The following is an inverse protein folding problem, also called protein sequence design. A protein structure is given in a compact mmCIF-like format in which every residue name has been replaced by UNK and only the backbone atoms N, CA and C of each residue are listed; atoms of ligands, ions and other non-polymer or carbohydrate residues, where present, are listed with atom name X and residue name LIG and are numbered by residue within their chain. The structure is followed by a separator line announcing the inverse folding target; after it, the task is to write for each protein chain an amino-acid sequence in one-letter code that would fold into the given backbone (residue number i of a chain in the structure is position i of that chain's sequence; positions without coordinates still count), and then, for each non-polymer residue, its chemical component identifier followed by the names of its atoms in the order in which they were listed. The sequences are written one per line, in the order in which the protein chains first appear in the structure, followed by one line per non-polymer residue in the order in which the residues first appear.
data_IF_255414318031
#
_entry.id   IF_255414318031
#
_cell.length_a   1.000
_cell.length_b   1.000
_cell.length_c   1.000
_cell.angle_alpha   90.00
_cell.angle_beta   90.00
_cell.angle_gamma   90.00
#
_symmetry.space_group_name_H-M   'P 1'
#
loop_
_entity.id
_entity.type
_entity.pdbx_description
1 polymer ?
#
# COMPACT_ATOMS: atom_id res chain seq x y z
N UNK A 1 19.71 10.66 -15.89
CA UNK A 1 19.65 11.59 -15.26
C UNK A 1 18.70 12.57 -15.35
N UNK A 2 17.66 12.59 -14.87
CA UNK A 2 16.31 13.99 -14.23
C UNK A 2 16.59 13.60 -12.84
N UNK A 3 16.34 14.28 -11.93
CA UNK A 3 16.51 15.30 -10.76
C UNK A 3 15.02 14.99 -10.93
N UNK A 4 14.18 14.10 -9.46
CA UNK A 4 12.95 14.16 -8.99
C UNK A 4 13.12 15.01 -8.20
N UNK A 5 12.23 16.06 -8.41
CA UNK A 5 12.63 17.17 -7.61
C UNK A 5 12.00 16.67 -6.29
N UNK A 6 12.58 16.82 -5.13
CA UNK A 6 12.22 16.60 -4.03
C UNK A 6 10.48 17.48 -3.53
N UNK A 7 9.55 16.93 -3.55
CA UNK A 7 8.68 17.65 -3.25
C UNK A 7 8.67 18.61 -1.78
N UNK A 8 8.43 20.02 -1.98
CA UNK A 8 8.37 20.81 -0.95
C UNK A 8 7.24 19.74 -0.12
N UNK A 9 7.99 19.78 1.11
CA UNK A 9 6.76 19.76 2.88
C UNK A 9 6.21 20.89 2.44
N UNK A 10 4.74 20.63 2.62
CA UNK A 10 3.72 21.53 2.74
C UNK A 10 3.93 22.70 3.99
N UNK A 11 3.97 24.03 3.35
CA UNK A 11 4.53 24.91 4.12
C UNK A 11 4.07 25.06 5.55
N UNK A 12 4.80 25.06 6.44
CA UNK A 12 4.44 25.78 7.81
C UNK A 12 3.11 26.38 7.79
N UNK A 13 1.49 26.21 8.29
CA UNK A 13 0.40 27.27 8.05
C UNK A 13 1.29 27.98 9.62
N UNK A 14 1.85 29.11 9.49
CA UNK A 14 1.90 30.18 10.78
C UNK A 14 0.52 30.41 10.68
N UNK A 15 0.01 29.60 12.25
CA UNK A 15 -0.92 29.98 12.28
C UNK A 15 -0.93 31.30 12.87
N UNK A 16 -1.65 32.50 13.11
CA UNK A 16 -1.92 33.96 13.93
C UNK A 16 -1.83 33.65 15.36
N UNK A 17 -0.49 34.16 15.88
CA UNK A 17 -0.80 33.96 17.33
C UNK A 17 -1.83 33.83 17.91
N UNK A 18 -2.00 32.25 18.48
CA UNK A 18 -3.45 32.04 19.62
C UNK A 18 -2.82 33.14 20.86
N UNK A 19 -3.97 33.70 20.75
CA UNK A 19 -3.36 34.59 22.80
C UNK A 19 -4.26 33.46 23.49
N UNK A 20 -3.88 32.80 24.45
CA UNK A 20 -4.73 32.27 25.74
C UNK A 20 -4.76 32.78 26.39
N UNK A 21 -6.11 33.06 26.74
CA UNK A 21 -6.19 34.08 27.99
C UNK A 21 -7.48 33.41 28.96
N UNK A 22 -7.15 33.83 30.27
CA UNK A 22 -7.62 33.51 31.37
C UNK A 22 -8.29 34.78 32.03
N UNK A 23 -9.62 34.31 32.34
CA UNK A 23 -10.55 35.33 32.78
C UNK A 23 -11.31 35.10 34.09
N UNK A 24 -11.47 35.78 35.05
CA UNK A 24 -11.81 35.54 36.47
C UNK A 24 -13.51 35.89 36.15
N UNK A 25 -15.13 35.09 35.95
CA UNK A 25 -15.83 35.41 35.48
C UNK A 25 -16.56 36.34 36.71
N UNK A 26 -16.56 35.81 37.68
CA UNK A 26 -17.28 37.02 38.66
C UNK A 26 -16.33 37.85 39.83
N UNK A 27 -15.61 38.44 38.89
CA UNK A 27 -14.86 39.71 39.39
C UNK A 27 -14.19 40.10 38.12
N UNK A 28 -14.93 41.31 38.11
CA UNK A 28 -14.79 42.74 37.05
C UNK A 28 -13.19 42.83 37.15
N UNK A 29 -12.86 42.84 36.08
CA UNK A 29 -11.59 43.47 35.82
C UNK A 29 -10.46 43.98 36.56
N UNK A 30 -11.51 45.31 36.77
CA UNK A 30 -11.05 46.71 37.97
C UNK A 30 -11.83 46.24 39.48
N UNK A 31 -11.67 44.98 39.73
CA UNK A 31 -12.19 44.56 41.11
C UNK A 31 -10.63 44.78 42.09
N UNK A 32 -10.68 45.20 42.58
CA UNK A 32 -9.49 45.87 43.50
C UNK A 32 -8.29 44.24 44.10
N UNK A 33 -7.45 44.34 44.52
CA UNK A 33 -6.73 43.44 45.43
C UNK A 33 -7.13 42.63 46.64
N UNK A 34 -8.49 43.67 47.46
CA UNK A 34 -8.67 43.05 48.42
C UNK A 34 -9.75 42.53 48.33
N UNK A 35 -10.91 42.75 47.18
CA UNK A 35 -11.50 41.95 46.69
C UNK A 35 -11.31 40.46 46.27
N UNK A 36 -10.15 40.66 45.37
CA UNK A 36 -9.77 39.50 45.04
C UNK A 36 -9.04 38.05 46.46
N UNK A 37 -8.44 39.13 47.07
CA UNK A 37 -8.03 38.39 48.36
C UNK A 37 -9.19 37.62 48.97
N UNK A 38 -10.10 38.36 49.16
CA UNK A 38 -11.30 38.36 50.52
C UNK A 38 -12.26 37.03 49.77
N UNK A 39 -12.16 37.13 48.26
CA UNK A 39 -13.08 35.84 47.48
C UNK A 39 -11.87 34.65 47.77
N UNK A 40 -10.30 34.93 47.49
CA UNK A 40 -9.95 33.87 47.40
C UNK A 40 -9.85 33.19 49.20
N UNK A 41 -9.95 33.91 49.86
CA UNK A 41 -9.36 33.16 51.31
C UNK A 41 -10.88 33.17 51.69
N UNK A 42 -12.17 32.87 51.41
CA UNK A 42 -13.29 32.91 51.43
C UNK A 42 -13.31 31.58 51.60
N UNK A 43 -14.06 30.42 52.52
CA UNK A 43 -14.22 29.45 52.79
C UNK A 43 -15.81 28.46 51.85
N UNK A 44 -16.34 29.71 51.94
CA UNK A 44 -17.80 29.74 51.26
C UNK A 44 -17.54 31.29 50.34
N UNK A 45 -17.67 31.09 48.85
CA UNK A 45 -17.34 31.96 47.93
C UNK A 45 -18.21 33.17 48.09
N UNK A 46 -19.22 32.73 47.82
CA UNK A 46 -20.49 33.50 48.24
C UNK A 46 -20.87 34.25 49.62
N UNK A 47 -20.17 33.86 50.83
CA UNK A 47 -19.97 34.51 52.00
C UNK A 47 -19.28 35.76 52.01
N UNK A 48 -18.40 35.81 51.05
CA UNK A 48 -17.25 36.46 50.85
C UNK A 48 -17.50 38.23 50.55
N UNK A 49 -16.81 39.30 51.12
CA UNK A 49 -17.33 40.51 51.47
C UNK A 49 -16.51 41.01 50.51
N UNK A 50 -17.12 41.08 48.65
CA UNK A 50 -17.27 41.09 47.83
C UNK A 50 -18.04 42.77 47.62
N UNK A 51 -17.52 43.72 46.78
CA UNK A 51 -18.89 44.88 46.47
C UNK A 51 -19.21 44.57 45.33
N UNK A 52 -20.70 44.95 45.38
CA UNK A 52 -21.45 44.91 44.34
C UNK A 52 -21.09 45.45 42.64
N UNK A 53 -20.09 46.92 42.79
CA UNK A 53 -19.76 46.97 41.58
C UNK A 53 -18.53 46.44 41.06
N UNK A 54 -17.91 45.44 42.06
CA UNK A 54 -16.76 44.70 41.70
C UNK A 54 -17.26 42.94 40.96
N UNK A 55 -18.76 42.92 40.93
CA UNK A 55 -19.06 41.46 40.87
C UNK A 55 -19.79 41.77 39.08
N UNK A 56 -19.46 40.16 38.63
CA UNK A 56 -19.73 40.35 37.19
C UNK A 56 -21.20 39.49 37.31
N UNK A 57 -22.44 39.79 36.38
CA UNK A 57 -23.49 38.91 36.34
C UNK A 57 -22.99 37.61 36.53
N UNK A 58 -22.52 37.18 36.48
CA UNK A 58 -21.77 35.51 36.68
C UNK A 58 -21.50 35.21 38.24
N UNK A 59 -21.47 36.02 38.90
CA UNK A 59 -20.92 35.87 40.39
C UNK A 59 -21.51 34.74 41.28
N UNK A 60 -20.78 33.78 41.40
CA UNK A 60 -21.52 32.83 42.47
C UNK A 60 -22.01 31.50 41.36
N UNK A 61 -21.94 31.53 39.91
CA UNK A 61 -22.77 31.16 38.79
C UNK A 61 -21.77 30.16 38.26
N UNK A 62 -21.87 29.01 38.83
CA UNK A 62 -20.89 27.84 37.81
C UNK A 62 -19.35 27.83 38.04
N UNK A 63 -18.27 27.49 37.27
CA UNK A 63 -17.02 27.72 37.59
C UNK A 63 -16.47 29.02 37.40
N UNK A 64 -15.70 29.46 38.40
CA UNK A 64 -15.05 30.99 38.26
C UNK A 64 -13.68 31.04 37.20
N UNK A 65 -13.06 30.64 36.98
CA UNK A 65 -11.90 30.37 36.10
C UNK A 65 -12.57 29.71 34.84
N UNK A 66 -12.15 30.74 33.85
CA UNK A 66 -12.61 30.43 32.20
C UNK A 66 -10.93 30.74 31.38
N UNK A 67 -10.43 29.71 31.12
CA UNK A 67 -9.85 29.78 29.69
C UNK A 67 -10.43 30.10 28.47
N UNK A 68 -9.57 31.06 27.64
CA UNK A 68 -10.42 30.92 26.35
C UNK A 68 -9.14 31.45 25.14
N UNK A 69 -9.63 30.31 24.30
CA UNK A 69 -8.40 30.67 23.02
C UNK A 69 -9.43 30.49 21.61
N UNK A 70 -8.65 30.65 20.61
CA UNK A 70 -9.11 30.83 19.58
C UNK A 70 -8.48 29.65 18.59
N UNK A 71 -8.89 28.45 17.65
CA UNK A 71 -8.39 28.06 16.71
C UNK A 71 -9.48 28.14 15.58
N UNK A 72 -9.23 27.70 14.47
CA UNK A 72 -9.57 28.06 13.39
C UNK A 72 -10.77 29.09 13.48
N UNK A 73 -9.95 30.57 13.86
CA UNK A 73 -10.67 31.59 13.89
C UNK A 73 -12.25 31.38 14.61
N UNK A 74 -12.14 30.35 15.38
CA UNK A 74 -13.47 30.48 16.62
C UNK A 74 -13.02 30.16 17.71
N UNK A 75 -13.94 30.81 18.78
CA UNK A 75 -13.83 31.25 20.49
C UNK A 75 -13.83 29.96 20.74
N UNK A 76 -13.06 29.36 21.70
CA UNK A 76 -12.80 28.20 22.56
C UNK A 76 -12.96 29.16 24.11
N UNK A 77 -13.56 28.10 24.76
CA UNK A 77 -13.59 28.14 26.25
C UNK A 77 -14.04 26.76 26.85
N UNK A 78 -13.10 27.15 28.27
CA UNK A 78 -13.06 25.63 28.98
C UNK A 78 -13.13 26.66 30.70
N UNK A 79 -14.05 26.27 31.51
CA UNK A 79 -14.06 26.62 32.58
C UNK A 79 -13.43 25.29 34.01
N UNK A 80 -12.66 26.51 34.82
CA UNK A 80 -12.34 25.73 36.03
C UNK A 80 -12.73 26.13 37.12
N UNK A 81 -12.74 25.34 38.31
CA UNK A 81 -13.18 25.72 39.88
C UNK A 81 -12.04 26.35 40.42
N UNK A 82 -10.71 25.95 40.06
CA UNK A 82 -9.50 26.39 40.53
C UNK A 82 -8.53 27.45 39.61
N UNK A 83 -8.09 28.47 39.90
CA UNK A 83 -6.98 29.17 39.29
C UNK A 83 -5.42 28.31 38.99
N UNK A 84 -5.22 27.94 40.20
CA UNK A 84 -4.32 26.79 39.31
C UNK A 84 -4.60 25.89 38.01
N UNK A 85 -5.93 25.50 38.12
CA UNK A 85 -6.04 24.60 37.39
C UNK A 85 -5.93 25.14 35.86
N UNK A 86 -6.84 26.28 36.03
CA UNK A 86 -6.90 27.24 34.58
C UNK A 86 -5.31 27.49 34.03
N UNK A 87 -4.67 27.89 35.12
CA UNK A 87 -3.20 28.23 34.45
C UNK A 87 -2.10 26.99 34.04
N UNK A 88 -2.55 25.97 34.49
CA UNK A 88 -2.00 24.66 34.24
C UNK A 88 -2.44 24.15 33.24
N UNK A 89 -3.46 24.26 32.62
CA UNK A 89 -4.41 23.94 31.37
C UNK A 89 -3.75 25.24 30.82
N UNK A 90 -4.13 25.96 30.76
CA UNK A 90 -3.26 27.57 29.50
C UNK A 90 -2.07 27.26 29.34
N UNK A 91 -1.08 27.24 30.36
CA UNK A 91 0.28 27.03 29.50
C UNK A 91 0.44 25.37 28.98
N UNK A 92 -0.64 24.37 29.26
CA UNK A 92 -0.01 22.94 28.44
C UNK A 92 -0.60 23.48 27.11
N UNK A 93 -1.80 24.17 27.20
CA UNK A 93 -2.61 24.55 25.71
C UNK A 93 -1.61 25.88 25.27
N UNK A 94 -0.95 26.37 25.67
CA UNK A 94 0.31 27.57 25.06
C UNK A 94 1.27 26.71 24.30
N UNK A 95 2.15 25.76 24.93
CA UNK A 95 2.59 24.86 24.61
C UNK A 95 2.78 23.61 23.67
N UNK A 96 1.40 22.97 22.98
CA UNK A 96 1.07 22.24 22.76
C UNK A 96 0.47 23.28 20.93
N UNK A 97 0.17 24.40 21.18
CA UNK A 97 -0.14 25.99 20.26
C UNK A 97 1.08 26.01 19.72
N UNK A 98 2.37 26.09 20.80
CA UNK A 98 3.55 26.41 20.14
C UNK A 98 4.57 25.49 19.44
N UNK A 99 4.32 24.56 19.74
CA UNK A 99 4.89 22.90 18.82
C UNK A 99 4.28 22.49 17.79
N UNK A 100 2.64 22.94 18.06
CA UNK A 100 2.31 22.59 16.71
C UNK A 100 1.60 21.13 16.85
N UNK A 101 1.25 20.65 18.58
CA UNK A 101 0.74 19.40 19.23
C UNK A 101 -0.36 19.80 19.51
N UNK A 102 -1.26 20.76 19.28
CA UNK A 102 -2.44 21.22 19.67
C UNK A 102 -3.74 20.78 18.43
N UNK A 103 -4.30 19.73 19.04
CA UNK A 103 -5.56 19.16 17.83
C UNK A 103 -6.98 20.02 18.84
N UNK A 104 -7.89 20.09 17.85
CA UNK A 104 -9.26 20.73 18.72
C UNK A 104 -9.67 19.33 18.96
N UNK A 105 -10.10 19.28 19.71
CA UNK A 105 -11.38 17.87 20.68
C UNK A 105 -12.28 17.73 19.82
N UNK A 106 -13.46 18.84 18.92
CA UNK A 106 -13.67 18.39 18.34
C UNK A 106 -13.16 17.82 16.90
N UNK A 107 -12.38 17.62 16.24
CA UNK A 107 -11.51 17.30 15.20
C UNK A 107 -11.54 15.87 15.90
N UNK A 108 -11.34 15.32 17.20
CA UNK A 108 -11.25 13.93 17.74
C UNK A 108 -12.18 13.43 17.60
N UNK A 109 -13.58 14.07 17.68
CA UNK A 109 -14.90 13.88 17.74
C UNK A 109 -15.18 13.22 16.25
N UNK A 110 -14.62 13.82 15.46
CA UNK A 110 -14.81 13.14 13.95
C UNK A 110 -15.22 11.74 14.02
N UNK A 111 -16.03 11.32 12.57
CA UNK A 111 -15.97 9.92 12.43
C UNK A 111 -14.65 9.30 11.96
N UNK A 112 -14.07 8.38 11.98
CA UNK A 112 -13.50 7.46 11.18
C UNK A 112 -13.90 7.35 9.96
N UNK A 113 -15.35 6.89 9.71
CA UNK A 113 -16.17 7.26 8.63
C UNK A 113 -15.61 8.74 7.61
N UNK A 114 -16.19 9.32 7.79
CA UNK A 114 -16.41 10.74 7.09
C UNK A 114 -14.64 11.18 6.62
N UNK A 115 -13.35 10.97 7.62
CA UNK A 115 -12.18 10.79 7.74
C UNK A 115 -12.26 9.96 6.28
N UNK A 116 -12.42 8.57 6.27
CA UNK A 116 -12.07 7.24 5.35
C UNK A 116 -12.90 8.02 4.05
N UNK A 117 -14.12 8.19 3.86
CA UNK A 117 -14.62 8.79 2.83
C UNK A 117 -13.94 10.14 2.03
N UNK A 118 -13.46 10.67 3.09
CA UNK A 118 -12.87 11.86 2.27
C UNK A 118 -11.43 11.56 2.08
N UNK A 119 -10.55 10.74 2.87
CA UNK A 119 -9.31 10.28 2.26
C UNK A 119 -9.49 9.28 0.79
N UNK A 120 -10.45 8.78 0.15
CA UNK A 120 -10.54 7.81 -0.10
C UNK A 120 -10.88 8.35 -1.37
N UNK A 121 -11.86 10.03 -1.48
CA UNK A 121 -12.16 11.07 -2.50
C UNK A 121 -10.34 11.23 -3.11
N UNK A 122 -9.52 11.75 -2.43
CA UNK A 122 -8.51 12.29 -2.49
C UNK A 122 -7.25 11.17 -3.36
N UNK A 123 -7.86 9.88 -3.05
CA UNK A 123 -6.49 8.90 -3.46
C UNK A 123 -7.37 8.31 -4.37
N UNK A 124 -8.20 8.66 -5.35
CA UNK A 124 -9.21 8.91 -6.52
C UNK A 124 -7.84 8.99 -8.16
N UNK A 125 -7.29 9.87 -7.59
CA UNK A 125 -5.89 10.33 -8.69
C UNK A 125 -4.73 9.94 -8.93
N UNK A 126 -4.27 9.25 -7.42
CA UNK A 126 -2.65 9.06 -6.99
C UNK A 126 -2.96 7.51 -6.97
N UNK A 127 -4.06 6.79 -7.16
CA UNK A 127 -3.40 5.10 -7.24
C UNK A 127 -4.25 4.11 -8.30
N UNK A 128 -3.71 3.74 -8.75
CA UNK A 128 -4.03 2.74 -9.42
C UNK A 128 -5.30 1.98 -9.52
N UNK A 129 -6.21 1.72 -10.04
CA UNK A 129 -7.84 1.50 -10.21
C UNK A 129 -7.43 0.37 -9.52
N UNK A 130 -7.12 -0.78 -9.74
CA UNK A 130 -7.00 -2.24 -9.38
C UNK A 130 -6.52 -2.11 -7.36
N UNK A 131 -5.58 -0.76 -7.01
CA UNK A 131 -5.23 -0.59 -5.63
C UNK A 131 -6.18 0.14 -4.71
N UNK A 132 -7.08 0.91 -5.43
CA UNK A 132 -8.14 1.81 -5.11
C UNK A 132 -9.48 0.51 -4.97
N UNK A 133 -9.56 -0.18 -5.39
CA UNK A 133 -10.79 -0.80 -5.81
C UNK A 133 -10.13 -2.09 -4.53
N UNK A 134 -9.22 -2.61 -4.80
CA UNK A 134 -8.51 -3.34 -3.18
C UNK A 134 -8.70 -2.62 -2.10
N UNK A 135 -8.31 -1.61 -1.71
CA UNK A 135 -8.43 -0.45 -0.59
C UNK A 135 -9.85 -0.66 0.07
N UNK A 136 -10.79 0.06 -0.85
CA UNK A 136 -12.15 0.39 -0.69
C UNK A 136 -12.82 -1.27 -0.28
N UNK A 137 -12.56 -1.97 -0.99
CA UNK A 137 -13.52 -4.03 -0.37
C UNK A 137 -13.21 -3.62 0.74
N UNK A 138 -11.50 -3.41 1.31
CA UNK A 138 -10.71 -3.66 2.35
C UNK A 138 -11.49 -3.21 3.87
N UNK A 139 -11.77 -2.16 3.07
CA UNK A 139 -12.91 -0.86 3.75
C UNK A 139 -14.09 -1.00 4.32
N UNK A 140 -14.77 -0.93 2.90
CA UNK A 140 -16.49 -1.59 3.03
C UNK A 140 -16.73 -2.90 3.75
N UNK A 141 -15.72 -4.02 3.41
CA UNK A 141 -16.15 -4.91 4.29
C UNK A 141 -15.33 -5.33 5.64
N UNK A 142 -14.48 -4.51 6.11
CA UNK A 142 -13.73 -4.90 7.52
C UNK A 142 -13.74 -3.54 8.46
N UNK A 143 -13.13 -2.26 7.70
CA UNK A 143 -13.29 -1.17 8.49
C UNK A 143 -14.36 -0.43 8.52
N UNK A 144 -15.12 0.01 7.84
CA UNK A 144 -16.12 0.78 7.77
C UNK A 144 -17.00 0.31 8.92
N UNK A 145 -17.81 -1.42 8.75
CA UNK A 145 -18.74 -2.14 9.62
C UNK A 145 -18.15 -1.88 11.10
N UNK A 146 -16.84 -1.60 11.39
CA UNK A 146 -16.57 -1.69 13.00
C UNK A 146 -15.86 -0.33 13.14
N UNK A 147 -15.43 0.13 12.68
CA UNK A 147 -14.81 1.75 12.73
C UNK A 147 -15.59 3.13 12.35
N UNK A 148 -16.56 2.69 11.31
CA UNK A 148 -16.86 3.85 10.56
C UNK A 148 -17.85 5.31 11.56
N UNK A 149 -18.80 4.82 12.63
CA UNK A 149 -19.12 5.48 12.89
C UNK A 149 -18.36 6.07 14.43
N UNK A 150 -17.39 5.36 14.47
CA UNK A 150 -16.75 5.67 16.08
C UNK A 150 -15.83 6.66 15.73
N UNK A 151 -15.56 7.64 16.55
CA UNK A 151 -14.78 9.05 16.91
C UNK A 151 -13.14 8.40 16.59
N UNK A 152 -12.24 9.13 16.06
CA UNK A 152 -11.07 9.12 16.19
C UNK A 152 -10.37 8.65 17.22
N UNK A 153 -10.61 9.62 18.12
CA UNK A 153 -10.54 9.53 19.19
C UNK A 153 -9.98 8.12 20.04
N UNK A 154 -10.94 7.36 19.52
CA UNK A 154 -11.61 5.43 19.82
C UNK A 154 -10.01 4.82 18.96
N UNK A 155 -9.37 5.35 18.05
CA UNK A 155 -8.39 5.04 17.93
C UNK A 155 -7.09 4.55 18.69
N UNK A 156 -7.52 3.81 19.99
CA UNK A 156 -6.72 3.32 21.46
C UNK A 156 -5.72 2.65 20.76
N UNK A 157 -4.35 1.77 21.24
CA UNK A 157 -3.84 0.89 20.98
C UNK A 157 -4.15 -0.08 21.72
N UNK A 158 -5.37 0.03 22.63
CA UNK A 158 -5.89 -1.42 23.12
C UNK A 158 -7.18 -1.68 22.30
N UNK A 159 -8.06 -0.89 21.42
CA UNK A 159 -9.21 -1.04 20.77
C UNK A 159 -8.52 -1.78 19.48
N UNK A 160 -7.24 -0.86 18.65
CA UNK A 160 -6.70 -1.43 18.07
C UNK A 160 -6.13 -3.13 17.90
N UNK A 161 -5.14 -3.13 19.23
CA UNK A 161 -5.22 -4.15 19.71
C UNK A 161 -6.31 -5.83 19.23
N UNK A 162 -7.45 -4.92 20.55
CA UNK A 162 -8.83 -6.48 20.33
C UNK A 162 -9.31 -6.92 19.19
N UNK A 163 -9.21 -5.57 18.04
CA UNK A 163 -9.70 -6.04 16.83
C UNK A 163 -9.03 -6.90 15.93
N UNK A 164 -7.11 -6.27 16.02
CA UNK A 164 -6.83 -7.24 15.02
C UNK A 164 -6.55 -8.60 15.23
N UNK A 165 -6.40 -9.20 16.69
CA UNK A 165 -6.80 -10.29 17.29
C UNK A 165 -8.22 -10.80 16.85
N UNK A 166 -9.04 -10.34 16.86
CA UNK A 166 -10.58 -10.61 16.19
C UNK A 166 -10.81 -10.53 14.73
N UNK A 167 -9.82 -10.24 14.07
CA UNK A 167 -9.11 -10.39 12.39
C UNK A 167 -8.82 -11.77 12.52
N UNK A 168 -7.88 -11.70 13.32
CA UNK A 168 -6.64 -13.04 13.25
C UNK A 168 -7.57 -14.57 13.73
N UNK A 169 -8.41 -14.32 14.58
CA UNK A 169 -9.02 -15.63 14.95
C UNK A 169 -10.15 -15.86 14.40
N UNK A 170 -10.53 -14.88 13.53
CA UNK A 170 -12.19 -15.16 12.68
C UNK A 170 -13.51 -14.70 13.53
N UNK A 171 -13.36 -13.75 14.62
CA UNK A 171 -13.92 -13.52 15.42
C UNK A 171 -14.85 -12.34 15.51
N UNK A 172 -14.19 -11.67 14.57
CA UNK A 172 -15.04 -10.04 14.10
C UNK A 172 -15.58 -10.78 13.34
N UNK A 173 -16.94 -9.71 13.33
CA UNK A 173 -18.84 -10.13 12.19
C UNK A 173 -18.28 -10.05 10.76
N UNK A 174 -16.98 -9.35 10.48
CA UNK A 174 -16.42 -9.30 8.82
C UNK A 174 -16.07 -10.49 8.71
N UNK A 175 -15.71 -11.16 9.25
CA UNK A 175 -15.53 -12.78 9.22
C UNK A 175 -15.69 -13.55 8.82
N UNK A 176 -17.18 -13.92 9.33
CA UNK A 176 -18.03 -14.52 9.46
C UNK A 176 -17.39 -16.03 9.83
N UNK A 177 -16.81 -16.33 10.91
CA UNK A 177 -16.16 -16.88 11.50
C UNK A 177 -15.29 -17.62 10.86
N UNK A 178 -14.29 -16.70 9.41
CA UNK A 178 -13.27 -17.51 8.89
C UNK A 178 -11.60 -16.99 9.09
N UNK A 179 -11.14 -17.06 9.98
CA UNK A 179 -9.68 -16.67 10.21
C UNK A 179 -8.91 -15.81 8.96
N UNK A 180 -8.56 -14.44 9.18
CA UNK A 180 -8.09 -14.25 8.47
C UNK A 180 -6.23 -13.89 7.83
N UNK A 181 -6.06 -14.38 6.70
CA UNK A 181 -4.71 -14.38 7.11
C UNK A 181 -3.75 -13.21 6.84
N UNK A 182 -2.82 -13.44 7.46
CA UNK A 182 -1.72 -11.95 7.62
C UNK A 182 -1.27 -10.76 6.71
N UNK A 183 -1.22 -11.37 5.39
CA UNK A 183 -1.87 -10.87 4.33
C UNK A 183 -2.83 -9.73 4.11
N UNK A 184 -3.53 -10.97 4.60
CA UNK A 184 -5.52 -10.10 4.31
C UNK A 184 -5.42 -8.83 5.16
N UNK A 185 -5.02 -8.97 6.52
CA UNK A 185 -5.17 -8.42 7.43
C UNK A 185 -4.22 -7.33 7.66
N UNK A 186 -3.25 -6.86 7.20
CA UNK A 186 -2.10 -6.17 6.58
C UNK A 186 -3.02 -5.27 5.19
N UNK A 187 -3.83 -5.93 4.33
CA UNK A 187 -4.79 -5.10 3.48
C UNK A 187 -5.39 -4.16 4.12
N UNK A 188 -6.08 -4.53 4.93
CA UNK A 188 -7.37 -4.03 6.30
C UNK A 188 -6.33 -2.51 6.94
N UNK A 189 -5.19 -2.68 7.55
CA UNK A 189 -4.28 -2.10 7.84
C UNK A 189 -4.40 -0.95 6.93
N UNK A 190 -3.97 -1.03 5.37
CA UNK A 190 -3.58 -0.01 4.60
C UNK A 190 -5.15 0.71 3.95
N UNK A 191 -6.08 0.21 4.25
CA UNK A 191 -7.50 0.19 4.12
C UNK A 191 -8.28 1.67 5.15
N UNK A 192 -7.49 1.32 6.62
CA UNK A 192 -7.64 1.91 7.82
C UNK A 192 -6.52 3.33 7.77
N UNK A 193 -5.53 2.86 7.08
CA UNK A 193 -4.28 4.05 7.01
C UNK A 193 -4.78 4.91 6.47
N UNK A 194 -5.65 4.96 4.99
CA UNK A 194 -6.28 6.22 4.42
C UNK A 194 -6.95 6.86 5.33
N UNK A 195 -7.92 6.50 6.55
CA UNK A 195 -8.94 7.57 6.65
C UNK A 195 -7.33 8.42 8.02
N UNK A 196 -6.63 7.93 8.56
CA UNK A 196 -5.57 8.54 9.57
C UNK A 196 -4.73 8.95 9.31
N UNK A 197 -4.54 8.56 7.69
CA UNK A 197 -3.51 9.95 7.09
C UNK A 197 -4.30 10.95 6.59
N UNK A 198 -5.42 10.70 6.04
CA UNK A 198 -6.63 11.77 6.24
C UNK A 198 -6.60 12.91 7.39
N UNK A 199 -6.68 12.13 8.14
CA UNK A 199 -6.95 12.86 9.64
C UNK A 199 -5.35 13.69 10.09
N UNK A 200 -4.19 12.94 9.95
CA UNK A 200 -2.88 13.08 10.12
C UNK A 200 -2.78 14.55 9.32
N UNK A 201 -3.08 14.23 8.25
CA UNK A 201 -2.92 15.43 7.26
C UNK A 201 -3.71 16.54 7.46
N UNK A 202 -4.68 16.91 7.78
CA UNK A 202 -5.60 18.12 8.46
C UNK A 202 -5.28 18.11 9.84
N UNK A 203 -4.81 17.67 10.59
CA UNK A 203 -4.21 18.20 11.77
C UNK A 203 -5.30 18.06 12.89
N UNK A 204 -6.35 16.71 12.41
CA UNK A 204 -7.45 15.98 13.69
C UNK A 204 -6.53 14.80 14.34
N UNK A 205 -5.45 14.73 14.00
CA UNK A 205 -4.52 13.48 15.03
C UNK A 205 -3.45 14.07 14.75
N UNK A 206 -2.38 13.53 15.89
CA UNK A 206 -0.83 14.32 16.16
C UNK A 206 -0.31 13.35 15.88
N UNK A 207 0.03 12.13 16.21
CA UNK A 207 0.62 10.76 15.67
C UNK A 207 -0.34 10.09 15.34
N UNK A 208 0.27 8.98 14.47
CA UNK A 208 -0.51 7.46 14.23
C UNK A 208 -0.90 6.60 15.12
N UNK A 209 -1.73 6.75 15.37
CA UNK A 209 -1.96 5.40 16.07
C UNK A 209 -1.94 4.12 15.61
N UNK A 210 -1.58 3.47 14.55
CA UNK A 210 -1.44 2.59 14.27
C UNK A 210 0.06 2.13 14.20
N UNK A 211 0.72 2.90 14.36
CA UNK A 211 2.02 3.14 14.80
C UNK A 211 2.41 2.60 15.91
N UNK A 212 1.46 2.70 16.61
CA UNK A 212 1.24 1.91 18.45
C UNK A 212 1.07 0.50 18.84
N UNK A 213 0.71 0.19 17.72
CA UNK A 213 0.18 -1.36 17.64
C UNK A 213 0.85 -2.44 16.75
N UNK A 214 1.60 -3.92 17.16
CA UNK A 214 1.80 -4.41 16.45
C UNK A 214 1.47 -5.18 15.84
N UNK A 215 1.52 -4.73 14.01
CA UNK A 215 0.64 -5.12 13.00
C UNK A 215 1.84 -7.10 12.96
N UNK A 216 0.67 -8.25 12.36
CA UNK A 216 1.25 -9.24 11.95
C UNK A 216 2.03 -9.23 10.77
N UNK A 217 3.17 -9.80 11.50
CA UNK A 217 4.51 -9.97 10.43
C UNK A 217 3.72 -10.49 8.66
N UNK A 218 4.32 -10.49 7.63
CA UNK A 218 4.13 -11.07 6.51
C UNK A 218 4.76 -12.01 6.53
N UNK A 219 4.36 -13.55 6.54
CA UNK A 219 4.60 -14.76 6.69
C UNK A 219 5.38 -14.68 5.05
N UNK A 220 6.51 -15.75 5.37
CA UNK A 220 6.97 -16.47 3.68
C UNK A 220 6.01 -17.22 3.06
N UNK A 221 5.95 -16.74 1.92
CA UNK A 221 4.68 -17.74 1.31
C UNK A 221 5.31 -18.59 0.21
N UNK A 222 4.82 -20.27 0.95
CA UNK A 222 5.52 -20.55 0.41
C UNK A 222 5.33 -21.04 -1.32
N UNK A 223 6.20 -21.40 -1.66
CA UNK A 223 6.01 -21.35 -3.58
C UNK A 223 6.38 -22.52 -4.19
N UNK A 224 5.24 -22.63 -5.02
CA UNK A 224 4.97 -23.97 -5.75
C UNK A 224 6.02 -23.55 -6.91
N UNK A 225 6.70 -24.75 -7.15
CA UNK A 225 7.50 -25.21 -8.89
C UNK A 225 6.40 -25.95 -9.24
N UNK A 226 6.19 -26.21 -10.52
CA UNK A 226 5.66 -27.29 -11.24
C UNK A 226 6.45 -28.18 -12.02
N UNK A 227 6.95 -29.26 -11.91
CA UNK A 227 7.66 -30.49 -13.14
C UNK A 227 6.81 -30.04 -14.55
N UNK A 228 8.13 -30.52 -15.16
CA UNK A 228 7.60 -30.75 -17.01
C UNK A 228 5.83 -31.42 -17.06
N UNK A 229 6.52 -32.47 -16.76
CA UNK A 229 5.26 -33.38 -16.94
C UNK A 229 3.99 -32.87 -15.69
N UNK A 230 4.24 -32.14 -15.20
CA UNK A 230 2.88 -31.69 -14.12
C UNK A 230 2.32 -30.34 -15.30
N UNK A 231 2.75 -29.60 -15.55
CA UNK A 231 2.76 -28.63 -16.73
C UNK A 231 1.97 -29.43 -17.54
N UNK A 232 2.63 -30.18 -18.20
CA UNK A 232 1.88 -30.98 -19.70
C UNK A 232 0.28 -31.26 -18.93
N UNK A 233 0.17 -32.24 -17.76
CA UNK A 233 -0.68 -32.74 -17.43
C UNK A 233 -1.97 -32.05 -17.12
N UNK A 234 -1.58 -30.70 -17.03
CA UNK A 234 -2.40 -28.82 -16.51
C UNK A 234 -2.60 -28.96 -18.08
N UNK A 235 -2.11 -28.32 -18.61
CA UNK A 235 -2.47 -28.46 -20.44
C UNK A 235 -3.46 -28.95 -21.18
N UNK A 236 -2.98 -30.62 -21.07
CA UNK A 236 -4.00 -32.09 -21.44
C UNK A 236 -5.59 -31.37 -20.65
N UNK A 237 -5.76 -31.22 -19.46
CA UNK A 237 -6.59 -31.22 -18.80
C UNK A 237 -7.37 -29.52 -18.94
N UNK A 238 -7.06 -28.40 -19.65
CA UNK A 238 -7.09 -27.26 -19.78
C UNK A 238 -8.38 -27.35 -21.26
N UNK A 239 -7.99 -28.71 -22.07
CA UNK A 239 -8.04 -28.77 -23.21
C UNK A 239 -7.92 -28.24 -24.55
N UNK A 240 -8.70 -27.55 -24.78
CA UNK A 240 -8.88 -26.64 -26.28
C UNK A 240 -8.15 -24.91 -25.34
N UNK A 241 -7.92 -24.92 -23.90
CA UNK A 241 -7.04 -23.57 -23.58
C UNK A 241 -5.33 -24.40 -22.77
N UNK A 242 -5.22 -25.49 -23.30
CA UNK A 242 -3.60 -26.05 -22.90
C UNK A 242 -3.11 -25.11 -23.41
N UNK A 243 -2.82 -24.42 -24.35
CA UNK A 243 -1.79 -23.43 -25.23
C UNK A 243 -2.51 -22.10 -24.24
N UNK A 244 -3.01 -21.94 -23.36
CA UNK A 244 -2.99 -20.94 -22.46
C UNK A 244 -1.60 -21.06 -21.34
N UNK A 245 -1.87 -22.56 -20.81
CA UNK A 245 -1.23 -23.29 -19.39
C UNK A 245 0.30 -22.63 -20.34
N UNK A 246 0.59 -23.19 -21.24
CA UNK A 246 2.03 -23.22 -21.97
C UNK A 246 2.56 -22.29 -21.83
N UNK A 247 1.81 -21.30 -22.75
CA UNK A 247 1.98 -19.98 -22.59
C UNK A 247 2.66 -19.59 -21.45
N UNK A 248 1.67 -19.58 -20.47
CA UNK A 248 1.93 -18.96 -19.27
C UNK A 248 3.07 -19.39 -18.72
N UNK A 249 3.37 -20.92 -18.52
CA UNK A 249 4.41 -22.00 -18.16
C UNK A 249 6.02 -21.30 -18.80
N UNK A 250 5.71 -21.40 -20.29
CA UNK A 250 7.19 -21.40 -20.67
C UNK A 250 7.69 -19.67 -21.24
N UNK A 251 6.56 -18.82 -20.89
CA UNK A 251 7.42 -17.19 -21.32
C UNK A 251 7.15 -16.58 -19.83
N UNK A 252 6.27 -17.56 -19.04
CA UNK A 252 6.88 -16.36 -17.75
C UNK A 252 5.83 -15.40 -17.43
N UNK A 253 5.59 -14.94 -18.82
CA UNK A 253 4.32 -13.69 -18.36
C UNK A 253 2.90 -13.66 -17.05
N UNK A 254 3.11 -12.67 -16.83
CA UNK A 254 1.93 -12.77 -15.75
C UNK A 254 0.64 -12.76 -16.74
N UNK A 255 -0.11 -13.60 -16.25
CA UNK A 255 -1.75 -13.83 -16.61
C UNK A 255 -2.35 -12.31 -16.79
N UNK A 256 -2.60 -11.70 -16.73
CA UNK A 256 -3.46 -9.86 -17.06
C UNK A 256 -2.11 -9.58 -18.59
N UNK A 257 -0.97 -9.80 -18.02
CA UNK A 257 -0.23 -9.81 -19.62
C UNK A 257 -0.93 -10.87 -20.64
N UNK A 258 -0.53 -11.85 -20.41
CA UNK A 258 -1.12 -13.23 -21.47
C UNK A 258 -2.80 -12.83 -21.95
N UNK A 259 -3.30 -12.33 -21.31
CA UNK A 259 -4.94 -12.28 -21.38
C UNK A 259 -4.87 -11.00 -22.11
N UNK A 260 -3.87 -9.98 -22.04
CA UNK A 260 -3.91 -8.99 -22.93
C UNK A 260 -3.49 -8.91 -24.84
N UNK A 261 -2.95 -10.01 -24.90
CA UNK A 261 -2.00 -10.29 -25.88
C UNK A 261 -3.40 -10.22 -27.00
N UNK A 262 -2.79 -9.10 -28.17
CA UNK A 262 -3.29 -9.61 -29.49
C UNK A 262 -2.58 -10.48 -30.40
N UNK A 263 -2.97 -11.04 -31.31
CA UNK A 263 -2.95 -11.98 -32.96
C UNK A 263 -1.02 -11.01 -33.03
N UNK A 264 -1.28 -9.62 -33.61
CA UNK A 264 0.09 -8.92 -34.02
C UNK A 264 0.77 -8.75 -33.34
N UNK A 265 1.00 -9.11 -31.42
CA UNK A 265 2.22 -9.49 -30.54
C UNK A 265 2.99 -10.67 -30.79
N UNK A 266 2.42 -11.51 -31.79
CA UNK A 266 3.16 -13.01 -31.59
C UNK A 266 3.55 -12.60 -33.20
N UNK A 267 4.85 -12.97 -32.96
CA UNK A 267 6.44 -12.88 -34.76
C UNK A 267 6.99 -14.32 -34.23
N UNK A 268 6.52 -15.65 -34.93
CA UNK A 268 6.64 -16.55 -35.19
C UNK A 268 7.86 -16.40 -36.15
N UNK A 269 8.36 -15.92 -36.78
CA UNK A 269 9.77 -15.36 -37.65
C UNK A 269 10.75 -15.02 -36.79
N UNK A 270 10.46 -13.79 -36.03
CA UNK A 270 11.76 -13.85 -34.96
C UNK A 270 11.53 -14.59 -33.83
N UNK A 271 10.71 -15.12 -33.32
CA UNK A 271 10.47 -16.32 -32.18
C UNK A 271 10.31 -15.04 -30.82
N UNK A 272 9.33 -14.29 -31.07
CA UNK A 272 9.30 -13.09 -29.83
C UNK A 272 7.72 -12.95 -29.97
N UNK A 273 7.25 -12.68 -28.38
CA UNK A 273 5.93 -11.97 -27.94
C UNK A 273 6.33 -10.80 -27.71
N UNK A 274 5.66 -10.01 -28.02
CA UNK A 274 5.76 -8.63 -27.13
C UNK A 274 4.57 -8.18 -26.28
N UNK A 275 4.89 -8.12 -25.48
CA UNK A 275 4.60 -7.70 -23.99
C UNK A 275 4.34 -6.40 -23.19
N UNK A 276 3.17 -5.62 -24.21
CA UNK A 276 3.46 -4.61 -24.16
C UNK A 276 2.06 -3.45 -23.14
N UNK A 277 0.68 -4.39 -23.04
CA UNK A 277 -0.19 -4.25 -22.54
C UNK A 277 -0.68 -5.33 -21.32
N UNK A 278 -1.39 -5.12 -20.54
CA UNK A 278 -1.94 -5.81 -19.00
C UNK A 278 -3.51 -5.87 -19.10
N UNK A 279 -4.30 -6.75 -18.59
CA UNK A 279 -5.54 -6.76 -18.26
C UNK A 279 -5.73 -6.22 -16.77
N UNK A 280 -6.52 -5.65 -16.42
CA UNK A 280 -6.25 -5.15 -14.86
C UNK A 280 -8.07 -4.39 -15.23
N UNK A 281 -8.77 -4.89 -13.84
CA UNK A 281 -10.36 -4.57 -12.97
C UNK A 281 -9.97 -2.93 -12.99
N UNK A 282 -10.75 -2.18 -14.25
CA UNK A 282 -11.16 -0.66 -13.96
C UNK A 282 -11.88 -0.27 -12.56
N UNK A 283 -11.68 0.93 -12.18
CA UNK A 283 -12.67 1.60 -11.14
C UNK A 283 -13.86 1.50 -11.09
N UNK A 284 -14.70 1.55 -11.69
CA UNK A 284 -16.18 0.92 -11.74
C UNK A 284 -16.44 -0.32 -11.90
N UNK A 285 -16.80 -1.11 -10.40
CA UNK A 285 -17.10 -2.42 -10.79
C UNK A 285 -16.16 -3.58 -11.38
N UNK A 286 -16.93 -4.49 -11.51
CA UNK A 286 -16.17 -5.42 -12.12
C UNK A 286 -15.43 -5.33 -13.73
N UNK A 287 -15.68 -4.00 -14.18
CA UNK A 287 -15.10 -3.79 -15.45
C UNK A 287 -14.08 -3.60 -15.54
N UNK A 288 -12.96 -4.53 -16.24
CA UNK A 288 -11.55 -5.09 -17.40
C UNK A 288 -11.11 -3.93 -18.21
N UNK A 289 -10.49 -3.43 -17.81
CA UNK A 289 -9.20 -2.88 -18.84
C UNK A 289 -8.29 -2.96 -19.14
N UNK A 290 -7.57 -2.82 -20.45
CA UNK A 290 -6.15 -3.09 -20.82
C UNK A 290 -5.71 -1.59 -21.12
N UNK A 291 -4.67 -1.62 -20.12
CA UNK A 291 -3.92 -0.68 -19.48
C UNK A 291 -2.28 -1.11 -20.03
N UNK A 292 -1.25 -0.14 -19.84
CA UNK A 292 -0.25 -0.29 -20.26
C UNK A 292 0.69 -1.07 -18.94
N UNK A 293 1.73 -1.98 -19.36
CA UNK A 293 2.57 -2.98 -18.31
C UNK A 293 2.47 -2.74 -16.74
N UNK A 294 2.07 -3.26 -15.46
CA UNK A 294 2.47 -2.52 -14.41
C UNK A 294 3.72 -1.51 -14.13
N UNK A 295 4.74 -1.70 -14.69
CA UNK A 295 5.82 -0.58 -15.07
C UNK A 295 6.13 0.32 -16.04
N UNK A 296 4.94 0.25 -16.93
CA UNK A 296 4.91 0.62 -17.91
C UNK A 296 6.04 0.44 -19.16
N UNK A 297 6.70 -1.06 -19.30
CA UNK A 297 7.74 -0.90 -19.83
C UNK A 297 7.08 -2.56 -20.93
N UNK A 298 7.51 -1.92 -22.09
CA UNK A 298 7.54 -2.60 -23.58
C UNK A 298 8.47 -3.80 -23.37
N UNK A 299 8.66 -5.00 -23.11
CA UNK A 299 9.51 -6.49 -23.65
C UNK A 299 9.48 -7.33 -24.22
N UNK A 300 10.30 -7.55 -25.22
CA UNK A 300 10.14 -9.25 -25.96
C UNK A 300 10.64 -10.22 -25.01
N UNK A 301 9.47 -11.71 -25.22
CA UNK A 301 9.52 -12.61 -24.84
C UNK A 301 9.88 -13.45 -25.71
N UNK A 302 10.91 -14.66 -25.39
CA UNK A 302 11.08 -15.53 -26.40
C UNK A 302 10.25 -16.67 -26.44
N UNK A 303 9.45 -16.81 -28.29
CA UNK A 303 8.61 -18.34 -27.78
C UNK A 303 9.55 -19.50 -28.33
N UNK A 304 9.58 -20.32 -27.04
CA UNK A 304 10.35 -21.54 -27.02
C UNK A 304 9.59 -22.61 -28.53
N UNK A 305 10.59 -23.16 -28.77
CA UNK A 305 10.21 -24.47 -30.10
C UNK A 305 8.46 -25.07 -29.66
N UNK A 306 8.61 -25.73 -28.51
CA UNK A 306 7.20 -26.18 -28.64
C UNK A 306 5.88 -25.45 -28.36
N UNK A 307 5.71 -24.13 -28.27
CA UNK A 307 4.93 -23.36 -28.31
C UNK A 307 4.80 -22.25 -29.53
N UNK A 308 5.65 -23.17 -30.62
CA UNK A 308 5.59 -22.48 -32.00
C UNK A 308 4.25 -23.00 -32.81
N UNK A 309 4.18 -24.41 -32.62
CA UNK A 309 2.41 -25.01 -33.64
C UNK A 309 1.04 -24.41 -32.66
N UNK A 310 1.05 -24.74 -31.40
CA UNK A 310 0.21 -23.62 -30.88
C UNK A 310 -0.01 -22.36 -31.16
N UNK A 311 1.22 -22.13 -31.20
CA UNK A 311 0.60 -20.28 -31.28
C UNK A 311 0.58 -19.75 -33.25
N UNK A 312 1.42 -21.05 -34.28
CA UNK A 312 0.92 -20.91 -35.65
C UNK A 312 -0.92 -21.16 -35.65
N UNK A 313 -1.44 -22.31 -34.99
CA UNK A 313 -2.85 -22.10 -35.37
C UNK A 313 -3.96 -21.02 -34.23
N UNK A 314 -3.44 -20.52 -33.39
CA UNK A 314 -3.84 -18.93 -32.67
C UNK A 314 -4.29 -18.17 -33.42
N UNK A 315 -3.00 -18.31 -34.61
CA UNK A 315 -3.11 -16.65 -35.52
C UNK A 315 -3.17 -16.96 -36.39
N UNK A 316 -3.42 -18.10 -36.91
CA UNK A 316 -3.63 -18.76 -38.84
C UNK A 316 -5.43 -17.94 -39.10
N UNK A 317 -5.27 -17.02 -40.01
CA UNK A 317 -5.90 -16.60 -40.32
C UNK A 317 -6.57 -15.37 -39.76
N UNK A 318 -6.34 -15.33 -38.86
CA UNK A 318 -6.97 -13.73 -37.41
C UNK A 318 -6.45 -12.32 -37.71
N UNK A 319 -7.31 -11.73 -37.51
CA UNK A 319 -6.63 -10.30 -37.75
C UNK A 319 -5.71 -9.96 -36.45
N UNK A 320 -4.61 -9.16 -36.88
CA UNK A 320 -3.71 -8.52 -36.02
C UNK A 320 -4.44 -7.90 -34.64
N UNK A 321 -5.31 -7.04 -34.89
CA UNK A 321 -5.88 -6.50 -33.43
C UNK A 321 -6.79 -7.62 -32.77
N UNK A 322 -7.09 -8.89 -33.18
CA UNK A 322 -8.18 -9.35 -32.28
C UNK A 322 -7.18 -10.25 -31.25
N UNK A 323 -7.68 -10.41 -30.01
CA UNK A 323 -7.01 -10.88 -28.81
C UNK A 323 -6.72 -12.41 -29.11
N UNK A 324 -5.24 -12.38 -28.59
CA UNK A 324 -5.04 -14.15 -28.43
C UNK A 324 -5.47 -14.93 -28.30
N UNK A 325 -5.70 -15.11 -26.93
CA UNK A 325 -6.36 -15.95 -25.87
C UNK A 325 -7.93 -15.12 -26.19
N UNK A 326 -8.85 -16.25 -26.34
CA UNK A 326 -10.54 -16.19 -26.08
C UNK A 326 -11.16 -17.43 -25.98
N UNK A 327 -12.50 -16.39 -25.31
CA UNK A 327 -13.06 -17.59 -24.40
C UNK A 327 -14.04 -18.21 -25.61
N UNK A 328 -14.84 -18.77 -25.04
CA UNK A 328 -15.83 -19.48 -26.21
C UNK A 328 -16.69 -19.08 -26.83
N UNK A 329 -16.87 -17.74 -26.11
CA UNK A 329 -17.84 -16.27 -27.13
C UNK A 329 -16.80 -15.59 -28.32
N UNK A 330 -15.97 -16.30 -28.49
CA UNK A 330 -14.63 -15.02 -28.80
C UNK A 330 -14.44 -13.51 -28.38
N UNK A 331 -14.61 -13.45 -27.13
CA UNK A 331 -14.35 -12.25 -26.74
C UNK A 331 -12.84 -12.24 -25.77
N UNK A 332 -12.28 -11.94 -25.35
CA UNK A 332 -11.14 -11.35 -24.59
C UNK A 332 -11.45 -11.89 -23.37
N UNK A 333 -10.87 -12.93 -22.53
CA UNK A 333 -10.62 -13.67 -21.37
C UNK A 333 -11.06 -12.39 -20.29
N UNK A 334 -11.94 -12.97 -19.17
CA UNK A 334 -11.67 -12.10 -17.46
C UNK A 334 -10.85 -12.90 -16.86
N UNK A 335 -9.70 -12.05 -16.23
CA UNK A 335 -9.11 -12.76 -15.58
C UNK A 335 -9.78 -13.75 -14.55
N UNK A 336 -10.65 -12.91 -14.20
CA UNK A 336 -11.75 -14.48 -13.09
C UNK A 336 -12.13 -15.48 -13.95
N UNK A 337 -12.76 -14.88 -15.00
CA UNK A 337 -13.78 -15.59 -15.51
C UNK A 337 -12.60 -17.11 -15.99
N UNK A 338 -11.22 -16.55 -16.30
CA UNK A 338 -10.48 -17.74 -17.34
C UNK A 338 -10.01 -18.69 -15.63
N UNK A 339 -9.33 -17.88 -14.97
CA UNK A 339 -9.25 -18.89 -13.50
C UNK A 339 -10.07 -19.59 -13.13
N UNK A 340 -11.66 -19.13 -13.31
CA UNK A 340 -12.68 -20.50 -12.80
C UNK A 340 -13.22 -21.39 -13.75
N UNK A 341 -12.98 -20.68 -15.10
CA UNK A 341 -13.41 -21.88 -16.28
C UNK A 341 -12.34 -22.52 -16.92
N UNK A 342 -11.29 -21.87 -16.51
CA UNK A 342 -9.86 -22.60 -17.76
C UNK A 342 -9.26 -23.68 -16.36
N UNK A 343 -8.25 -22.71 -15.15
CA UNK A 343 -7.48 -22.82 -14.37
C UNK A 343 -7.82 -24.26 -13.46
N UNK A 344 -8.93 -23.48 -12.33
CA UNK A 344 -9.40 -24.39 -11.37
C UNK A 344 -10.01 -25.99 -11.95
N UNK A 345 -10.56 -25.85 -13.45
CA UNK A 345 -11.08 -27.25 -13.46
C UNK A 345 -10.08 -27.91 -14.00
N UNK A 346 -8.82 -27.22 -14.68
CA UNK A 346 -7.55 -28.16 -15.59
C UNK A 346 -6.66 -28.79 -14.30
N UNK A 347 -6.75 -28.02 -13.09
CA UNK A 347 -5.73 -27.93 -11.82
C UNK A 347 -6.39 -29.22 -10.81
N UNK A 348 -7.49 -29.49 -11.02
CA UNK A 348 -8.75 -30.44 -10.36
C UNK A 348 -8.90 -31.93 -11.23
N UNK A 349 -8.49 -31.46 -12.47
CA UNK A 349 -8.60 -32.95 -13.25
C UNK A 349 -7.34 -33.32 -13.73
N UNK A 350 -5.98 -32.41 -13.51
CA UNK A 350 -4.54 -33.08 -13.32
C UNK A 350 -4.01 -33.04 -11.80
N UNK A 351 -4.79 -33.56 -11.10
CA UNK A 351 -4.55 -33.71 -10.05
C UNK A 351 -4.00 -33.18 -8.80
N UNK A 352 -3.69 -31.50 -9.20
CA UNK A 352 -3.05 -30.35 -8.47
C UNK A 352 -3.84 -29.70 -7.50
N UNK A 353 -5.05 -29.52 -7.36
CA UNK A 353 -5.92 -28.98 -7.15
C UNK A 353 -5.51 -28.52 -5.22
N UNK A 354 -4.94 -29.92 -4.69
CA UNK A 354 -4.70 -30.18 -3.43
C UNK A 354 -3.13 -29.39 -2.82
N UNK A 355 -2.51 -29.23 -4.09
CA UNK A 355 -1.35 -28.54 -3.45
C UNK A 355 -1.45 -27.58 -3.02
N UNK A 356 -1.00 -27.14 -1.32
CA UNK A 356 -1.14 -26.13 -1.05
C UNK A 356 0.33 -24.96 -1.74
N UNK A 357 -0.72 -23.67 -1.64
CA UNK A 357 -0.17 -22.64 -2.27
C UNK A 357 -0.24 -22.71 -3.73
N UNK A 358 -0.58 -23.37 -4.59
CA UNK A 358 -0.74 -23.80 -5.77
C UNK A 358 -1.49 -22.66 -6.72
N UNK A 359 -1.20 -21.86 -7.38
CA UNK A 359 -1.80 -20.78 -8.40
C UNK A 359 -1.19 -20.48 -9.60
N UNK A 360 -2.56 -19.84 -10.38
CA UNK A 360 -2.04 -19.39 -11.97
C UNK A 360 -0.26 -18.96 -11.72
N UNK A 361 0.15 -18.22 -10.67
CA UNK A 361 1.62 -17.24 -10.52
C UNK A 361 2.33 -18.60 -10.39
N UNK A 362 2.04 -19.98 -9.80
CA UNK A 362 3.04 -20.93 -9.80
C UNK A 362 3.55 -21.45 -10.93
N UNK A 363 3.07 -21.14 -12.39
CA UNK A 363 3.41 -20.87 -13.62
C UNK A 363 4.81 -20.06 -14.31
N UNK A 364 4.66 -18.73 -13.28
CA UNK A 364 5.61 -17.79 -13.71
C UNK A 364 6.65 -18.22 -12.97
N UNK A 365 6.30 -19.14 -11.96
CA UNK A 365 7.43 -19.21 -10.71
C UNK A 365 8.26 -20.52 -11.37
N UNK A 366 7.27 -21.73 -12.44
CA UNK A 366 8.26 -22.59 -12.45
C UNK A 366 9.18 -22.42 -14.23
N UNK A 367 8.11 -21.18 -14.77
CA UNK A 367 9.47 -20.74 -15.66
C UNK A 367 10.90 -20.31 -15.39
N UNK A 368 10.43 -19.90 -13.86
CA UNK A 368 11.95 -19.00 -13.80
C UNK A 368 12.77 -20.28 -13.22
N UNK A 369 12.13 -21.56 -12.65
CA UNK A 369 13.25 -22.37 -12.10
C UNK A 369 13.19 -23.05 -13.42
N UNK A 370 12.55 -23.31 -14.55
CA UNK A 370 13.68 -24.02 -15.21
C UNK A 370 14.43 -23.15 -15.88
N UNK A 371 14.31 -21.73 -16.66
CA UNK A 371 15.66 -21.01 -16.93
C UNK A 371 16.62 -20.72 -15.73
N UNK A 372 16.91 -20.61 -14.53
CA UNK A 372 17.57 -21.13 -13.86
C UNK A 372 17.71 -22.61 -13.92
N UNK A 373 17.48 -24.08 -14.12
CA UNK A 373 17.97 -24.92 -14.44
C UNK A 373 18.73 -24.79 -15.71
N UNK A 374 17.90 -24.51 -16.92
CA UNK A 374 18.58 -23.78 -18.05
C UNK A 374 20.00 -22.85 -17.97
N UNK A 375 20.37 -22.62 -16.76
CA UNK A 375 21.42 -21.89 -16.75
C UNK A 375 21.97 -20.32 -17.52
N UNK A 376 19.93 -19.75 -17.32
CA UNK A 376 19.82 -18.41 -17.04
C UNK A 376 20.54 -17.56 -16.58
N UNK A 377 21.29 -16.41 -16.56
CA UNK A 377 22.08 -15.41 -15.69
C UNK A 377 20.46 -14.67 -15.29
N UNK A 378 21.30 -14.21 -13.68
CA UNK A 378 19.86 -13.56 -13.22
C UNK A 378 19.32 -12.02 -14.20
N UNK A 379 20.12 -11.26 -14.70
CA UNK A 379 20.12 -10.06 -15.67
C UNK A 379 18.91 -10.44 -16.65
N UNK A 380 19.24 -11.42 -17.92
CA UNK A 380 18.53 -12.17 -18.48
C UNK A 380 17.45 -12.53 -18.19
N UNK A 381 16.86 -13.03 -17.24
CA UNK A 381 15.77 -13.65 -16.07
C UNK A 381 15.58 -12.54 -15.67
N UNK A 382 15.61 -11.45 -15.45
CA UNK A 382 15.08 -10.40 -14.44
C UNK A 382 14.12 -9.29 -16.43
N UNK A 383 14.85 -9.43 -17.43
CA UNK A 383 14.46 -8.86 -18.25
C UNK A 383 13.54 -9.67 -18.77
N UNK A 384 13.34 -10.95 -18.98
CA UNK A 384 12.71 -11.75 -19.90
C UNK A 384 11.18 -11.93 -18.99
N UNK A 385 11.29 -11.65 -17.63
CA UNK A 385 10.36 -11.73 -16.57
C UNK A 385 9.71 -9.91 -16.41
N UNK A 386 10.15 -9.22 -16.88
CA UNK A 386 9.72 -7.82 -16.21
C UNK A 386 10.15 -7.53 -15.17
N UNK A 387 10.74 -7.81 -14.32
CA UNK A 387 11.18 -7.60 -12.84
C UNK A 387 11.62 -5.74 -12.90
N UNK A 388 10.80 -5.27 -11.81
CA UNK A 388 11.39 -3.62 -12.00
C UNK A 388 13.22 -3.22 -11.46
N UNK A 389 13.73 -4.70 -10.83
CA UNK A 389 14.96 -4.70 -10.65
C UNK A 389 15.33 -6.01 -10.55
N UNK A 390 17.15 -6.55 -10.17
CA UNK A 390 17.60 -7.70 -10.36
C UNK A 390 17.07 -8.30 -8.64
N UNK A 391 17.18 -7.55 -7.55
CA UNK A 391 17.23 -8.20 -6.03
C UNK A 391 15.58 -8.97 -6.02
N UNK A 392 14.17 -8.04 -7.00
CA UNK A 392 13.07 -9.10 -6.87
C UNK A 392 13.29 -10.41 -7.76
N UNK A 393 14.39 -10.30 -8.46
CA UNK A 393 14.22 -11.84 -9.16
C UNK A 393 15.74 -12.64 -7.74
N UNK A 394 16.50 -12.10 -7.48
CA UNK A 394 17.12 -12.21 -6.37
C UNK A 394 16.52 -12.74 -5.29
N UNK A 395 15.65 -12.31 -4.30
CA UNK A 395 14.63 -12.04 -3.57
C UNK A 395 13.53 -13.28 -3.56
N UNK A 396 13.08 -13.98 -4.51
CA UNK A 396 12.59 -14.78 -5.00
C UNK A 396 13.36 -16.42 -5.54
N UNK A 397 13.80 -16.22 -6.01
CA UNK A 397 14.84 -17.29 -6.64
C UNK A 397 16.24 -17.27 -6.52
N UNK A 398 17.03 -16.59 -5.39
CA UNK A 398 18.17 -17.13 -4.96
C UNK A 398 18.41 -18.39 -4.78
N UNK A 399 17.74 -18.82 -3.51
CA UNK A 399 17.70 -20.71 -3.28
C UNK A 399 17.50 -21.52 -4.46
N UNK A 400 17.25 -21.05 -6.07
CA UNK A 400 17.20 -22.16 -6.95
C UNK A 400 18.87 -21.80 -7.76
N UNK A 401 19.43 -20.84 -7.32
CA UNK A 401 20.48 -21.21 -8.17
C UNK A 401 21.65 -22.49 -7.43
N UNK A 402 22.00 -23.09 -7.94
CA UNK A 402 22.84 -24.37 -7.31
C UNK A 402 24.11 -23.23 -6.82
N UNK A 403 24.75 -23.62 -5.93
CA UNK A 403 25.99 -22.98 -5.58
C UNK A 403 27.24 -23.68 -6.33
N UNK A 404 27.19 -22.48 -7.62
CA UNK A 404 28.47 -22.66 -8.74
C UNK A 404 30.14 -22.16 -8.32
N UNK A 405 30.47 -22.22 -6.99
CA UNK A 405 31.68 -22.27 -7.05
C UNK A 405 32.41 -22.77 -7.68
N UNK A 406 32.42 -24.58 -8.18
CA UNK A 406 33.90 -25.16 -8.92
C UNK A 406 33.14 -24.45 -10.59
N UNK A 407 32.05 -24.21 -10.63
CA UNK A 407 31.66 -23.69 -11.91
C UNK A 407 32.54 -22.22 -12.23
N UNK A 408 32.61 -21.59 -11.12
CA UNK A 408 33.59 -20.62 -11.25
C UNK A 408 34.95 -20.70 -11.67
N UNK A 409 35.36 -22.00 -10.57
CA UNK A 409 36.85 -21.98 -10.69
C UNK A 409 36.93 -22.98 -12.40
N UNK A 410 36.25 -23.74 -13.04
CA UNK A 410 35.80 -24.78 -14.15
C UNK A 410 35.94 -23.06 -15.06
N UNK A 411 35.51 -22.12 -14.83
CA UNK A 411 35.31 -20.94 -16.04
C UNK A 411 36.44 -20.46 -16.02
N UNK A 412 37.55 -19.98 -14.79
CA UNK A 412 38.53 -19.67 -14.85
C UNK A 412 39.46 -20.09 -15.08
N UNK A 413 39.55 -21.47 -15.23
CA UNK A 413 40.58 -22.97 -15.82
C UNK A 413 40.49 -22.97 -17.25
N UNK A 414 39.16 -22.38 -17.94
CA UNK A 414 39.20 -22.63 -18.70
C UNK A 414 39.17 -21.54 -20.12
N UNK A 415 39.17 -20.12 -19.43
CA UNK A 415 39.96 -18.73 -19.86
C UNK A 415 41.28 -19.01 -19.99
N UNK A 416 41.95 -19.60 -18.71
CA UNK A 416 43.61 -19.73 -18.28
C UNK A 416 44.15 -20.73 -19.49
N UNK A 417 43.27 -21.87 -19.48
CA UNK A 417 43.78 -22.66 -20.91
C UNK A 417 43.84 -22.13 -22.03
N UNK A 418 43.17 -21.62 -22.36
CA UNK A 418 42.75 -21.02 -23.97
C UNK A 418 43.68 -19.97 -24.32
N UNK A 419 44.76 -19.95 -23.44
CA UNK A 419 46.13 -18.37 -23.08
C UNK A 419 44.98 -16.93 -23.89
N UNK A 420 44.06 -16.83 -23.39
CA UNK A 420 43.85 -15.52 -23.27
C UNK A 420 43.96 -14.47 -22.10
N UNK A 421 45.11 -14.68 -22.16
CA UNK A 421 45.68 -13.85 -20.79
C UNK A 421 45.75 -12.30 -21.61
N UNK A 422 45.62 -11.92 -22.71
CA UNK A 422 45.24 -10.87 -23.55
C UNK A 422 43.85 -9.97 -23.38
N UNK A 423 43.03 -10.54 -22.49
CA UNK A 423 41.62 -9.66 -22.33
C UNK A 423 41.31 -9.38 -21.15
N UNK A 424 42.00 -9.21 -20.39
CA UNK A 424 42.21 -8.60 -18.73
C UNK A 424 42.54 -7.50 -18.63
N UNK A 425 43.58 -6.80 -20.03
CA UNK A 425 44.11 -4.98 -19.97
C UNK A 425 43.01 -4.44 -19.38
N UNK A 426 42.61 -4.24 -18.29
CA UNK A 426 41.51 -3.02 -18.26
C UNK A 426 41.51 -2.04 -18.90
N UNK A 427 40.86 -1.54 -20.17
CA UNK A 427 40.76 -0.66 -20.44
C UNK A 427 40.65 0.90 -19.13
N UNK A 428 41.79 1.31 -19.13
CA UNK A 428 42.20 2.11 -17.49
C UNK A 428 41.40 3.61 -17.57
N UNK A 429 41.11 4.19 -17.24
CA UNK A 429 40.47 5.74 -16.21
C UNK A 429 41.81 6.23 -17.11
N UNK A 430 41.93 6.48 -18.50
CA UNK A 430 43.09 7.51 -18.66
C UNK A 430 42.17 8.89 -17.99
N UNK A 431 42.75 9.96 -17.27
CA UNK A 431 42.46 11.03 -16.87
C UNK A 431 42.17 12.01 -18.29
N UNK A 432 40.99 12.85 -18.01
CA UNK A 432 41.22 14.14 -18.73
C UNK A 432 41.84 15.23 -18.25
N UNK A 433 43.17 15.41 -17.86
CA UNK A 433 44.32 16.44 -17.70
C UNK A 433 44.54 16.71 -18.84
N UNK A 434 43.89 18.44 -18.93
CA UNK A 434 45.07 19.29 -18.82
C UNK A 434 45.14 20.06 -20.79
N UNK A 435 44.45 20.91 -21.14
CA UNK A 435 44.82 21.50 -21.72
C UNK A 435 44.24 22.94 -21.77
N UNK A 436 44.96 23.77 -20.94
CA UNK A 436 45.43 25.41 -20.63
C UNK A 436 46.12 25.88 -21.55
N UNK A 437 45.90 27.01 -22.30
CA UNK A 437 46.59 27.91 -23.10
C UNK A 437 46.72 27.78 -24.69
N UNK A 438 46.02 28.40 -25.51
CA UNK A 438 45.96 29.73 -26.09
C UNK A 438 45.27 30.49 -26.35
#
# INVERSE_FOLDING_TARGET
MRHVGAAKSPGRVILPAMRVNIEDRWLRKSASAAARRALASARDPMRARVPEAMRTTEFGKGMRWRVTWYADRERRRRSFASRKDAEAFAASLEDDIRSGRYVDPRDMERTIGSAGEEGFALLVPVVKPATWNRYRRDWDTHVAPYWGDRPLSALTPSALGSWIASLADGSARSCHGVMLSTSSIRGIHRALSVAVDHAMSNGWLQSDPLKAVKWPRKGQSKRVYLTVAQVGRLADAAGVHGIDILLLAYTGMRIGEALALRVADVDLRRRRITVARTKTVGREGNAETVGPTKNGQVRRVPIPPMLEDGLRELTAGRDGGEPLLVSPRGNMWGESNWRNRVWRPAARAAGLDRVEGLTVHSLRHTYASMAIAGGADVKTLQKAMGHSSASITLDVYADLWPDRLDDVADAIGRVVSRGDSGAMTARGVEGSEGRTAE
#
